data_IF_974795004850
#
_entry.id   IF_974795004850
#
_cell.length_a   1.000
_cell.length_b   1.000
_cell.length_c   1.000
_cell.angle_alpha   90.00
_cell.angle_beta   90.00
_cell.angle_gamma   90.00
#
_symmetry.space_group_name_H-M   'P 1'
#
loop_
_entity.id
_entity.type
_entity.pdbx_description
1 polymer ?
#
# COMPACT_ATOMS: atom_id res chain seq x y z
N UNK A 1 7.82 20.17 -49.50
CA UNK A 1 7.94 18.45 -48.91
C UNK A 1 8.31 18.66 -47.44
N UNK A 2 9.80 18.11 -48.00
CA UNK A 2 10.68 17.75 -46.68
C UNK A 2 10.92 19.11 -45.48
N UNK A 3 11.23 20.17 -45.75
CA UNK A 3 11.06 21.26 -45.15
C UNK A 3 9.77 21.82 -44.54
N UNK A 4 8.48 21.34 -45.01
CA UNK A 4 7.18 21.83 -44.70
C UNK A 4 6.83 20.28 -43.46
N UNK A 5 7.07 19.41 -44.03
CA UNK A 5 7.19 18.39 -42.62
C UNK A 5 7.82 18.43 -41.69
N UNK A 6 9.23 18.76 -41.52
CA UNK A 6 9.99 19.25 -40.29
C UNK A 6 9.25 20.02 -39.89
N UNK A 7 8.66 21.69 -40.05
CA UNK A 7 7.84 22.69 -39.65
C UNK A 7 6.46 22.15 -38.93
N UNK A 8 5.89 21.13 -40.01
CA UNK A 8 4.59 20.50 -38.82
C UNK A 8 5.36 19.59 -37.71
N UNK A 9 6.32 19.17 -37.48
CA UNK A 9 6.78 18.27 -36.53
C UNK A 9 7.59 19.03 -35.60
N UNK A 10 8.09 20.50 -35.97
CA UNK A 10 8.51 21.54 -35.13
C UNK A 10 7.15 22.37 -34.46
N UNK A 11 6.36 22.51 -35.12
CA UNK A 11 5.11 23.22 -34.59
C UNK A 11 4.47 21.86 -33.72
N UNK A 12 4.35 20.84 -33.57
CA UNK A 12 3.62 19.74 -33.06
C UNK A 12 4.64 19.41 -31.46
N UNK A 13 6.20 19.41 -31.68
CA UNK A 13 6.78 18.95 -30.39
C UNK A 13 7.86 20.30 -29.96
N UNK A 14 7.72 21.63 -30.43
CA UNK A 14 8.68 22.46 -30.33
C UNK A 14 10.21 22.25 -30.98
N UNK A 15 10.95 22.96 -30.19
CA UNK A 15 12.28 23.36 -31.29
C UNK A 15 13.13 22.21 -30.78
N UNK A 16 12.96 21.49 -29.73
CA UNK A 16 14.18 20.15 -28.75
C UNK A 16 13.70 19.05 -29.15
N UNK A 17 14.80 18.82 -30.03
CA UNK A 17 14.39 17.56 -30.75
C UNK A 17 14.67 16.24 -29.67
N UNK A 18 14.84 16.66 -28.41
CA UNK A 18 14.83 15.77 -27.58
C UNK A 18 13.44 15.33 -26.94
N UNK A 19 12.99 16.01 -27.12
CA UNK A 19 11.56 16.46 -26.42
C UNK A 19 10.16 15.01 -27.72
N UNK A 20 11.30 15.33 -28.73
CA UNK A 20 10.20 14.30 -29.95
C UNK A 20 10.39 12.93 -29.77
N UNK A 21 9.64 12.26 -30.06
CA UNK A 21 9.06 10.88 -30.39
C UNK A 21 10.64 10.40 -31.37
N UNK A 22 11.27 9.04 -30.62
CA UNK A 22 12.14 8.64 -31.49
C UNK A 22 12.31 8.23 -33.11
N UNK A 23 11.51 8.14 -33.59
CA UNK A 23 11.03 7.79 -35.08
C UNK A 23 11.16 8.93 -35.56
N UNK A 24 10.42 10.42 -35.09
CA UNK A 24 10.37 11.76 -35.64
C UNK A 24 11.83 12.26 -35.19
N UNK A 25 12.85 11.84 -34.04
CA UNK A 25 14.06 12.76 -33.62
C UNK A 25 15.02 12.20 -35.14
N UNK A 26 14.81 10.74 -35.08
CA UNK A 26 16.07 9.94 -36.28
C UNK A 26 15.10 10.46 -37.35
N UNK A 27 14.41 10.57 -37.79
CA UNK A 27 13.81 11.42 -39.16
C UNK A 27 14.62 13.16 -39.13
N UNK A 28 14.33 13.63 -38.54
CA UNK A 28 14.50 15.28 -38.38
C UNK A 28 16.27 15.50 -38.50
N UNK A 29 17.04 14.48 -37.61
CA UNK A 29 18.46 14.23 -37.36
C UNK A 29 19.05 13.83 -39.18
N UNK A 30 18.39 12.94 -39.75
CA UNK A 30 18.73 12.68 -41.19
C UNK A 30 18.64 13.62 -42.06
N UNK A 31 17.47 14.61 -42.02
CA UNK A 31 17.17 15.40 -42.86
C UNK A 31 18.22 16.97 -42.85
N UNK A 32 18.21 17.34 -41.33
CA UNK A 32 19.51 18.05 -40.81
C UNK A 32 21.03 17.79 -41.75
N UNK A 33 21.04 16.36 -41.30
CA UNK A 33 22.64 16.18 -41.81
C UNK A 33 22.42 16.20 -42.94
N UNK A 34 21.26 15.96 -44.03
CA UNK A 34 21.42 16.18 -45.59
C UNK A 34 21.24 17.14 -46.36
N UNK A 35 20.63 18.57 -45.67
CA UNK A 35 20.60 19.72 -45.57
C UNK A 35 20.75 20.54 -44.12
N UNK A 36 21.67 21.07 -44.02
CA UNK A 36 22.05 22.21 -42.85
C UNK A 36 20.92 23.41 -42.56
N UNK A 37 20.20 23.40 -43.81
CA UNK A 37 19.58 25.32 -44.16
C UNK A 37 18.44 24.70 -43.35
N UNK A 38 18.06 23.68 -43.09
CA UNK A 38 16.68 23.57 -42.51
C UNK A 38 16.83 24.03 -41.09
N UNK A 39 17.93 23.81 -40.11
CA UNK A 39 18.20 24.89 -38.99
C UNK A 39 17.37 25.68 -38.89
N UNK A 40 17.05 26.48 -40.28
CA UNK A 40 16.56 27.64 -39.79
C UNK A 40 14.91 28.07 -39.03
N UNK A 41 14.47 26.29 -39.58
CA UNK A 41 12.83 25.73 -39.14
C UNK A 41 12.81 25.79 -37.87
N UNK A 42 13.80 25.52 -37.48
CA UNK A 42 14.05 24.78 -35.76
C UNK A 42 14.54 25.93 -34.76
N UNK A 43 15.28 26.69 -35.54
CA UNK A 43 15.46 28.33 -35.18
C UNK A 43 14.35 29.56 -34.66
N UNK A 44 13.64 28.89 -35.67
CA UNK A 44 12.70 30.03 -35.76
C UNK A 44 11.46 29.75 -34.43
N UNK A 45 11.12 27.90 -34.55
CA UNK A 45 10.71 27.51 -33.13
C UNK A 45 11.41 27.54 -32.12
N UNK A 46 12.72 27.53 -32.00
CA UNK A 46 13.28 27.92 -30.84
C UNK A 46 13.02 29.47 -30.08
N UNK A 47 12.86 30.51 -31.10
CA UNK A 47 12.65 31.62 -30.68
C UNK A 47 10.97 31.81 -30.43
N UNK A 48 10.20 31.21 -30.81
CA UNK A 48 8.55 31.42 -30.37
C UNK A 48 8.56 30.28 -28.81
N UNK A 49 9.79 29.57 -28.89
CA UNK A 49 9.65 28.55 -27.52
C UNK A 49 10.24 29.41 -26.34
N UNK A 50 11.37 30.65 -26.96
CA UNK A 50 11.55 31.30 -25.63
C UNK A 50 11.10 32.32 -25.91
N UNK A 51 10.12 33.20 -26.63
CA UNK A 51 9.11 34.01 -26.36
C UNK A 51 7.91 33.16 -25.19
N UNK A 52 8.06 32.04 -25.46
CA UNK A 52 6.35 31.41 -24.34
C UNK A 52 7.21 31.07 -22.90
N UNK A 53 8.54 30.92 -22.85
CA UNK A 53 9.09 30.40 -21.52
C UNK A 53 9.54 32.32 -20.75
N UNK A 54 9.24 32.77 -21.31
CA UNK A 54 9.80 34.23 -21.33
C UNK A 54 8.22 34.92 -20.29
N UNK A 55 7.63 33.86 -20.38
CA UNK A 55 5.80 34.50 -19.62
C UNK A 55 6.44 33.72 -18.31
N UNK A 56 5.66 34.58 -16.91
CA UNK A 56 5.79 34.42 -15.44
C UNK A 56 4.82 33.02 -15.64
N UNK A 57 5.25 31.96 -14.68
CA UNK A 57 4.40 30.90 -14.64
C UNK A 57 3.24 31.64 -13.67
N UNK A 58 2.02 31.42 -14.28
CA UNK A 58 0.39 31.49 -12.96
C UNK A 58 0.55 31.12 -11.77
N UNK A 59 0.76 32.48 -10.85
CA UNK A 59 0.45 31.65 -9.23
C UNK A 59 -0.57 31.06 -9.38
N UNK A 60 -0.91 29.91 -8.74
CA UNK A 60 -2.25 29.65 -8.50
C UNK A 60 -3.26 30.10 -7.64
N UNK A 61 -4.35 30.43 -7.38
CA UNK A 61 -5.13 30.93 -6.53
C UNK A 61 -5.02 29.95 -5.33
N UNK A 62 -5.00 30.61 -3.83
CA UNK A 62 -5.53 29.26 -3.12
C UNK A 62 -7.07 29.18 -2.62
N UNK A 63 -7.94 30.01 -3.44
CA UNK A 63 -9.27 29.39 -3.75
C UNK A 63 -9.19 28.00 -5.23
N UNK A 64 -8.65 28.92 -5.87
CA UNK A 64 -8.13 27.77 -7.35
C UNK A 64 -8.35 26.27 -6.35
N UNK A 65 -7.26 26.45 -5.95
CA UNK A 65 -6.42 24.94 -5.08
C UNK A 65 -7.60 24.27 -4.33
N UNK A 66 -8.40 24.80 -3.64
CA UNK A 66 -9.45 24.74 -2.67
C UNK A 66 -10.41 24.32 -3.44
N UNK A 67 -10.44 24.45 -4.63
CA UNK A 67 -11.78 23.66 -5.75
C UNK A 67 -11.54 22.50 -6.31
N UNK A 68 -10.20 22.50 -6.54
CA UNK A 68 -9.47 21.38 -6.99
C UNK A 68 -9.24 20.29 -6.19
N UNK A 69 -8.85 20.55 -4.82
CA UNK A 69 -8.69 19.38 -4.18
C UNK A 69 -10.28 19.17 -3.50
N UNK A 70 -11.25 19.94 -3.57
CA UNK A 70 -12.88 19.50 -3.19
C UNK A 70 -13.43 18.86 -4.08
N UNK A 71 -12.83 18.84 -5.32
CA UNK A 71 -13.57 18.03 -6.84
C UNK A 71 -12.50 16.92 -6.89
N UNK A 72 -11.80 16.59 -6.19
CA UNK A 72 -10.72 15.64 -6.52
C UNK A 72 -11.53 14.35 -6.09
N UNK A 73 -11.50 13.22 -6.30
CA UNK A 73 -12.89 11.91 -6.34
C UNK A 73 -11.98 11.48 -4.79
N UNK A 74 -12.81 11.21 -3.92
CA UNK A 74 -12.79 10.56 -2.76
C UNK A 74 -12.45 9.33 -3.20
N UNK A 75 -11.44 8.96 -2.24
CA UNK A 75 -11.16 7.23 -2.01
C UNK A 75 -12.52 6.69 -1.73
N UNK A 76 -13.13 5.71 -2.12
CA UNK A 76 -14.27 4.98 -1.59
C UNK A 76 -13.43 4.52 -0.24
N UNK A 77 -13.93 4.99 1.07
CA UNK A 77 -12.98 4.83 2.57
C UNK A 77 -13.31 3.22 2.19
N UNK A 78 -12.45 2.45 3.30
CA UNK A 78 -12.15 0.91 3.08
C UNK A 78 -13.43 0.20 4.10
N UNK A 79 -14.33 0.69 4.28
CA UNK A 79 -15.43 1.11 5.55
C UNK A 79 -15.93 -0.47 5.88
N UNK A 80 -15.62 -1.30 5.03
CA UNK A 80 -15.56 -2.98 5.21
C UNK A 80 -14.32 -3.78 5.92
N UNK A 81 -13.20 -3.19 5.47
CA UNK A 81 -12.17 -3.51 5.97
C UNK A 81 -11.86 -3.34 7.61
N UNK A 82 -12.62 -1.88 8.15
CA UNK A 82 -12.23 -1.47 9.09
C UNK A 82 -13.02 -2.02 9.94
N UNK A 83 -14.25 -2.13 9.74
CA UNK A 83 -15.24 -2.94 10.52
C UNK A 83 -15.03 -4.54 10.39
N UNK A 84 -13.94 -5.26 10.02
CA UNK A 84 -13.92 -6.70 10.01
C UNK A 84 -12.69 -6.83 10.62
N UNK A 85 -11.37 -5.49 11.05
CA UNK A 85 -10.81 -5.34 12.15
C UNK A 85 -11.15 -5.92 13.32
N UNK A 86 -12.35 -4.89 13.74
CA UNK A 86 -12.45 -5.03 14.97
C UNK A 86 -13.37 -6.42 15.35
N UNK A 87 -13.92 -6.60 14.24
CA UNK A 87 -14.78 -7.96 14.33
C UNK A 87 -13.69 -9.40 14.93
N UNK A 88 -12.15 -8.89 14.48
CA UNK A 88 -11.39 -10.23 14.38
C UNK A 88 -10.53 -9.71 16.01
N UNK A 89 -10.48 -8.62 16.04
CA UNK A 89 -9.68 -8.17 17.59
C UNK A 89 -10.87 -8.32 18.58
N UNK A 90 -12.09 -8.79 18.35
CA UNK A 90 -13.17 -8.95 19.50
C UNK A 90 -13.00 -10.54 19.67
N UNK A 91 -13.08 -10.99 18.27
CA UNK A 91 -13.71 -12.38 18.44
C UNK A 91 -11.66 -13.22 18.91
N UNK A 92 -10.60 -12.67 18.95
CA UNK A 92 -9.90 -13.04 19.95
C UNK A 92 -9.58 -12.72 21.22
N UNK A 93 -9.96 -11.75 22.21
CA UNK A 93 -10.55 -11.40 23.27
C UNK A 93 -11.44 -12.83 23.70
N UNK A 94 -12.33 -12.71 23.40
CA UNK A 94 -13.16 -14.17 23.57
C UNK A 94 -12.60 -15.37 23.67
N UNK A 95 -11.42 -16.06 22.61
CA UNK A 95 -11.16 -17.23 23.08
C UNK A 95 -9.93 -16.86 23.65
N UNK A 96 -9.59 -15.73 24.51
CA UNK A 96 -8.56 -16.01 25.46
C UNK A 96 -9.47 -15.90 27.01
N UNK A 97 -10.69 -15.59 26.49
CA UNK A 97 -11.34 -16.03 27.91
C UNK A 97 -11.77 -17.20 28.15
N UNK A 98 -12.01 -17.70 26.91
CA UNK A 98 -12.48 -19.12 27.34
C UNK A 98 -11.82 -20.15 27.75
N UNK A 99 -10.28 -19.78 27.36
CA UNK A 99 -9.10 -20.65 27.31
C UNK A 99 -9.08 -20.62 28.98
N UNK A 100 -8.70 -19.55 29.50
CA UNK A 100 -8.68 -19.49 31.24
C UNK A 100 -9.88 -20.12 31.74
N UNK A 101 -11.06 -20.32 31.11
CA UNK A 101 -12.47 -20.95 32.11
C UNK A 101 -11.88 -22.62 31.85
N UNK A 102 -12.10 -23.36 30.58
CA UNK A 102 -11.46 -24.22 30.45
C UNK A 102 -9.87 -24.88 30.95
N UNK A 103 -8.90 -24.50 31.02
CA UNK A 103 -7.69 -24.31 32.11
C UNK A 103 -7.89 -24.08 33.63
N UNK A 104 -8.72 -23.45 34.05
CA UNK A 104 -8.90 -23.49 35.44
C UNK A 104 -9.89 -24.70 35.96
N UNK A 105 -11.41 -25.34 34.89
CA UNK A 105 -11.76 -26.10 35.13
C UNK A 105 -11.17 -27.69 35.18
N UNK A 106 -10.61 -28.09 34.31
CA UNK A 106 -9.71 -28.98 33.74
C UNK A 106 -8.48 -29.04 35.60
N UNK A 107 -8.24 -28.11 35.92
CA UNK A 107 -6.63 -28.34 37.25
C UNK A 107 -7.97 -28.46 38.14
N UNK A 108 -9.18 -28.16 38.86
CA UNK A 108 -9.67 -28.22 39.33
C UNK A 108 -10.51 -29.57 39.40
N UNK A 109 -10.54 -30.31 38.46
CA UNK A 109 -11.05 -32.06 38.59
C UNK A 109 -9.94 -32.29 38.93
N UNK A 110 -8.30 -32.45 37.73
CA UNK A 110 -7.33 -33.35 38.40
C UNK A 110 -6.67 -33.17 39.35
N UNK A 111 -7.27 -31.84 40.06
CA UNK A 111 -6.86 -31.68 41.90
C UNK A 111 -7.61 -32.72 42.33
N UNK A 112 -9.14 -32.44 42.29
CA UNK A 112 -10.29 -33.15 43.12
C UNK A 112 -9.48 -34.99 43.23
N UNK A 113 -9.53 -35.74 41.85
CA UNK A 113 -9.32 -36.73 41.37
C UNK A 113 -7.65 -37.20 42.45
N UNK A 114 -6.76 -36.78 42.24
CA UNK A 114 -5.50 -36.68 42.98
C UNK A 114 -5.75 -36.99 44.50
N UNK A 115 -6.17 -36.15 44.90
CA UNK A 115 -6.84 -36.02 46.50
C UNK A 115 -8.11 -37.46 46.79
N UNK A 116 -8.67 -37.48 46.11
CA UNK A 116 -9.10 -38.81 45.83
C UNK A 116 -9.12 -40.06 46.72
N UNK A 117 -8.06 -39.98 45.33
CA UNK A 117 -6.86 -41.38 45.18
C UNK A 117 -5.87 -41.14 46.49
N UNK A 118 -5.53 -39.76 46.88
CA UNK A 118 -4.54 -40.08 48.18
C UNK A 118 -4.98 -40.33 49.58
N UNK A 119 -6.54 -39.69 49.70
CA UNK A 119 -7.57 -40.19 51.27
C UNK A 119 -7.54 -41.78 51.11
N UNK A 120 -8.24 -42.50 49.91
CA UNK A 120 -8.36 -43.97 49.61
C UNK A 120 -6.86 -44.50 49.86
N UNK A 121 -5.92 -43.94 49.54
CA UNK A 121 -4.59 -44.78 49.73
C UNK A 121 -4.72 -44.66 51.23
N UNK A 122 -4.65 -43.67 51.76
CA UNK A 122 -4.08 -43.51 53.31
C UNK A 122 -5.14 -44.54 54.22
N UNK A 123 -6.87 -44.10 53.52
CA UNK A 123 -7.83 -45.38 54.66
C UNK A 123 -7.15 -46.51 54.33
N UNK A 124 -6.45 -47.49 53.04
CA UNK A 124 -5.96 -49.10 52.21
C UNK A 124 -4.79 -48.82 53.34
N UNK A 125 -3.77 -48.04 53.80
CA UNK A 125 -2.76 -47.92 54.96
C UNK A 125 -3.36 -48.37 56.29
N UNK A 126 -4.14 -47.96 57.12
CA UNK A 126 -4.91 -47.80 57.81
C UNK A 126 -5.63 -49.29 58.36
N UNK A 127 -6.38 -49.63 57.16
CA UNK A 127 -7.12 -51.00 57.77
C UNK A 127 -6.29 -52.04 57.59
N UNK A 128 -4.72 -51.91 56.91
CA UNK A 128 -3.94 -53.19 56.93
C UNK A 128 -3.28 -53.53 58.14
N UNK A 129 -3.03 -51.91 58.90
CA UNK A 129 -1.90 -52.27 60.05
C UNK A 129 -3.45 -52.25 61.04
N UNK A 130 -4.50 -52.63 61.03
CA UNK A 130 -5.73 -53.61 62.05
C UNK A 130 -5.70 -54.50 62.20
N UNK A 131 -5.15 -55.52 60.77
CA UNK A 131 -5.30 -56.73 60.62
C UNK A 131 -3.79 -57.22 61.05
N UNK A 132 -2.49 -56.79 61.21
CA UNK A 132 -1.59 -57.19 61.85
C UNK A 132 -1.46 -57.19 63.35
N UNK A 133 -2.47 -56.68 63.69
CA UNK A 133 -2.37 -57.06 65.45
C UNK A 133 -3.26 -57.91 65.95
N UNK A 134 -3.80 -59.03 64.94
CA UNK A 134 -5.12 -59.85 65.47
C UNK A 134 -3.73 -61.23 65.31
N UNK A 135 -2.71 -61.05 64.83
CA UNK A 135 -1.80 -62.18 64.32
C UNK A 135 -0.84 -62.78 66.04
#
# INVERSE_FOLDING_TARGET
MKAERLHELAGAYGADLRRWPASERAFAESLLAADPSLKAVLDEAATLDALLNAVPAPVPSAALTARILAAAPKRKARGRLGKAVWYLGAGWAAAACAGVVAGVGLTTHLTADARADAVLYQSSLTGVDDTEVLG
#
